data_IF_362844329673
#
_entry.id   IF_362844329673
#
_cell.length_a   1.000
_cell.length_b   1.000
_cell.length_c   1.000
_cell.angle_alpha   90.00
_cell.angle_beta   90.00
_cell.angle_gamma   90.00
#
_symmetry.space_group_name_H-M   'P 1'
#
loop_
_entity.id
_entity.type
_entity.pdbx_description
1 polymer ?
#
# COMPACT_ATOMS: atom_id res chain seq x y z
N UNK A 1 23.41 30.89 13.39
CA UNK A 1 22.23 31.07 12.63
C UNK A 1 20.82 31.47 13.78
N UNK A 2 19.83 32.21 13.22
CA UNK A 2 19.01 32.65 13.64
C UNK A 2 18.80 31.77 14.84
N UNK A 3 18.17 32.70 16.41
CA UNK A 3 17.64 32.15 17.30
C UNK A 3 16.50 31.57 16.85
N UNK A 4 15.47 32.64 16.36
CA UNK A 4 14.31 32.39 15.91
C UNK A 4 13.71 31.06 14.85
N UNK A 5 14.95 30.48 14.05
CA UNK A 5 14.77 29.38 13.32
C UNK A 5 15.36 28.02 13.87
N UNK A 6 15.50 28.15 14.87
CA UNK A 6 15.64 27.63 16.13
C UNK A 6 14.06 26.76 16.91
N UNK A 7 13.78 27.94 17.57
CA UNK A 7 12.64 27.97 17.69
C UNK A 7 11.31 27.52 16.76
N UNK A 8 11.77 28.05 15.50
CA UNK A 8 10.81 27.29 14.29
C UNK A 8 10.92 26.06 14.20
N UNK A 9 11.39 25.88 13.86
CA UNK A 9 12.18 24.23 13.78
C UNK A 9 11.42 23.38 15.02
N UNK A 10 11.54 23.87 16.14
CA UNK A 10 11.28 22.90 17.44
C UNK A 10 9.79 23.15 16.98
N UNK A 11 8.94 24.01 17.25
CA UNK A 11 7.99 24.00 17.28
C UNK A 11 7.09 23.43 16.16
N UNK A 12 7.91 22.91 14.49
CA UNK A 12 7.44 22.92 13.76
C UNK A 12 7.24 20.94 13.95
N UNK A 13 8.72 20.76 14.64
CA UNK A 13 9.16 19.31 14.63
C UNK A 13 8.32 18.53 15.49
N UNK A 14 8.65 19.21 16.82
CA UNK A 14 7.91 18.75 17.71
C UNK A 14 6.81 18.87 18.62
N UNK A 15 5.99 19.86 17.91
CA UNK A 15 4.13 20.50 18.32
C UNK A 15 3.32 20.27 17.33
N UNK A 16 3.57 20.59 15.68
CA UNK A 16 2.80 20.36 14.78
C UNK A 16 3.46 19.08 14.40
N UNK A 17 4.50 17.98 14.84
CA UNK A 17 4.57 16.70 14.19
C UNK A 17 5.35 16.40 12.79
N UNK A 18 5.28 17.67 12.25
CA UNK A 18 5.97 17.80 10.91
C UNK A 18 7.67 16.35 10.91
N UNK A 19 7.46 15.87 9.44
CA UNK A 19 8.67 14.91 9.40
C UNK A 19 9.87 16.31 9.03
N UNK A 20 11.40 15.45 9.39
CA UNK A 20 12.47 16.86 8.97
C UNK A 20 12.61 16.99 7.60
N UNK A 21 11.78 16.28 6.66
CA UNK A 21 11.89 17.00 5.10
C UNK A 21 10.78 18.06 5.39
N UNK A 22 9.49 17.65 6.11
CA UNK A 22 8.75 18.86 5.57
C UNK A 22 9.08 19.98 6.90
N UNK A 23 9.43 20.08 7.32
CA UNK A 23 10.25 21.12 8.52
C UNK A 23 11.01 22.03 7.34
N UNK A 24 12.19 20.61 6.89
CA UNK A 24 13.30 21.13 5.60
C UNK A 24 12.48 22.35 4.67
N UNK A 25 11.65 21.67 4.26
CA UNK A 25 10.82 22.37 2.96
C UNK A 25 9.75 23.68 3.40
N UNK A 26 9.45 23.81 4.45
CA UNK A 26 8.83 24.97 5.03
C UNK A 26 9.96 26.32 5.45
N UNK A 27 10.88 25.73 6.35
CA UNK A 27 12.06 26.74 6.75
C UNK A 27 12.57 26.99 5.38
N UNK A 28 12.85 26.00 4.11
CA UNK A 28 14.05 26.14 3.26
C UNK A 28 15.24 26.09 3.00
N UNK A 29 15.53 25.06 3.93
CA UNK A 29 16.95 24.45 4.35
C UNK A 29 17.13 22.95 3.46
N UNK A 30 18.27 21.76 3.98
CA UNK A 30 18.34 20.57 3.69
C UNK A 30 18.01 19.93 4.90
N UNK A 31 16.95 19.00 4.98
CA UNK A 31 16.65 18.13 5.86
C UNK A 31 17.66 17.45 6.82
N UNK A 32 18.89 17.43 6.01
CA UNK A 32 19.74 16.71 6.93
C UNK A 32 20.68 17.77 7.89
N UNK A 33 20.36 19.03 7.71
CA UNK A 33 20.99 20.23 8.30
C UNK A 33 19.89 20.61 9.42
N UNK A 34 18.60 20.25 9.00
CA UNK A 34 17.49 19.91 10.51
C UNK A 34 17.98 18.82 11.34
N UNK A 35 17.85 18.00 11.03
CA UNK A 35 18.44 16.78 11.88
C UNK A 35 19.60 17.08 12.80
N UNK A 36 20.95 17.79 11.81
CA UNK A 36 21.83 18.54 12.91
C UNK A 36 21.66 19.02 13.71
N UNK A 37 20.56 20.33 13.74
CA UNK A 37 20.12 20.89 14.51
C UNK A 37 19.55 20.02 15.65
N UNK A 38 18.53 19.36 15.60
CA UNK A 38 17.36 18.52 16.50
C UNK A 38 18.80 17.88 17.43
N UNK A 39 19.92 17.52 16.66
CA UNK A 39 20.61 16.57 17.55
C UNK A 39 21.48 17.67 18.22
N UNK A 40 22.15 18.62 17.89
CA UNK A 40 22.77 19.41 18.79
C UNK A 40 22.60 20.45 19.75
N UNK A 41 20.70 20.69 19.32
CA UNK A 41 20.14 22.02 20.61
C UNK A 41 19.11 21.68 20.84
N UNK A 42 18.24 20.12 20.82
CA UNK A 42 17.27 19.86 21.30
C UNK A 42 17.54 18.20 21.87
N UNK A 43 16.20 17.81 22.26
CA UNK A 43 15.84 16.24 22.10
C UNK A 43 16.76 15.35 21.28
N UNK A 44 17.11 15.94 20.17
CA UNK A 44 17.46 14.87 18.83
C UNK A 44 16.38 14.08 17.86
N UNK A 45 15.91 13.43 17.13
CA UNK A 45 15.36 12.78 16.22
C UNK A 45 14.29 12.20 17.32
N UNK A 46 13.11 11.61 16.75
CA UNK A 46 12.28 11.12 17.49
C UNK A 46 12.56 9.55 16.88
N UNK A 47 12.20 8.77 17.81
CA UNK A 47 12.19 7.19 17.23
C UNK A 47 11.54 6.83 16.18
N UNK A 48 12.05 5.59 15.48
CA UNK A 48 11.58 5.09 14.26
C UNK A 48 10.11 4.77 14.64
N UNK A 49 9.73 4.28 15.46
CA UNK A 49 8.37 3.44 15.68
C UNK A 49 7.04 4.67 15.53
N UNK A 50 7.87 6.08 16.63
CA UNK A 50 7.07 7.20 16.40
C UNK A 50 6.78 7.42 15.13
N UNK A 51 7.65 7.84 14.36
CA UNK A 51 8.09 8.53 13.03
C UNK A 51 6.71 8.25 12.26
N UNK A 52 7.37 6.20 12.44
CA UNK A 52 6.29 5.50 11.40
C UNK A 52 4.66 5.78 11.42
N UNK A 53 4.36 6.16 13.09
CA UNK A 53 3.03 6.22 13.16
C UNK A 53 2.10 7.13 13.15
N UNK A 54 3.28 8.52 13.18
CA UNK A 54 2.67 9.87 12.68
C UNK A 54 2.58 9.66 11.09
N UNK A 55 3.29 9.26 10.24
CA UNK A 55 3.06 9.09 8.78
C UNK A 55 2.02 8.48 8.70
N UNK A 56 1.66 7.64 9.13
CA UNK A 56 0.47 6.50 8.39
C UNK A 56 -1.21 6.45 8.99
N UNK A 57 -1.13 8.29 8.36
CA UNK A 57 -2.77 8.65 8.64
C UNK A 57 -3.58 7.06 7.51
N UNK A 58 -4.72 7.76 8.26
CA UNK A 58 -6.48 7.20 7.78
C UNK A 58 -6.13 7.39 6.27
N UNK A 59 -6.17 8.69 5.80
CA UNK A 59 -5.94 9.16 4.28
C UNK A 59 -5.06 8.13 3.64
N UNK A 60 -3.68 8.04 4.21
CA UNK A 60 -2.17 7.42 3.45
C UNK A 60 -2.62 5.75 3.35
N UNK A 61 -3.52 5.12 4.33
CA UNK A 61 -3.72 3.97 4.39
C UNK A 61 -4.76 3.56 3.58
N UNK A 62 -5.94 4.57 3.36
CA UNK A 62 -6.75 4.24 2.56
C UNK A 62 -6.10 4.35 1.02
N UNK A 63 -5.30 5.44 0.63
CA UNK A 63 -4.38 5.54 -0.85
C UNK A 63 -3.40 4.28 -1.08
N UNK A 64 -3.32 3.83 0.37
CA UNK A 64 -2.48 2.18 -0.01
C UNK A 64 -3.58 0.94 -0.70
N UNK A 65 -4.68 1.74 0.27
CA UNK A 65 -6.01 -0.19 0.29
C UNK A 65 -6.11 -0.17 -1.04
N UNK A 66 -6.45 1.21 -1.66
CA UNK A 66 -7.26 1.42 -3.07
C UNK A 66 -6.25 0.78 -4.49
N UNK A 67 -4.92 0.95 -3.99
CA UNK A 67 -3.55 0.31 -5.35
C UNK A 67 -3.48 -0.31 -4.92
N UNK A 68 -3.76 -1.00 -3.63
CA UNK A 68 -3.32 -3.09 -3.89
C UNK A 68 -4.70 -3.97 -4.24
N UNK A 69 -6.21 -3.71 -3.90
CA UNK A 69 -7.26 -4.06 -4.58
C UNK A 69 -6.76 -4.56 -6.07
N UNK A 70 -7.30 -5.66 -6.29
CA UNK A 70 -7.45 -6.12 -7.76
C UNK A 70 -6.59 -5.85 -8.56
N UNK A 71 -6.81 -5.44 -10.03
CA UNK A 71 -6.23 -4.91 -11.08
C UNK A 71 -5.38 -3.80 -10.96
N UNK A 72 -5.74 -3.11 -9.83
CA UNK A 72 -4.76 -2.10 -9.19
C UNK A 72 -3.27 -2.25 -9.13
N UNK A 73 -3.43 -3.50 -7.82
CA UNK A 73 -2.30 -4.09 -7.59
C UNK A 73 -1.04 -4.27 -8.90
N UNK A 74 -0.28 -3.63 -8.93
CA UNK A 74 0.60 -3.85 -9.59
C UNK A 74 1.48 -5.21 -9.91
N UNK A 75 1.45 -6.36 -8.82
CA UNK A 75 1.27 -7.40 -9.39
C UNK A 75 0.76 -8.21 -9.67
N UNK A 76 -0.78 -7.24 -10.06
CA UNK A 76 -2.03 -8.33 -10.27
C UNK A 76 -1.50 -8.92 -11.74
N UNK A 77 -2.14 -10.34 -11.99
CA UNK A 77 -1.81 -10.91 -13.13
C UNK A 77 -3.14 -10.69 -14.14
N UNK A 78 -4.25 -10.29 -13.28
CA UNK A 78 -5.59 -10.81 -14.26
C UNK A 78 -6.23 -9.46 -14.12
N UNK A 79 -6.95 -8.84 -15.08
CA UNK A 79 -7.63 -7.66 -15.09
C UNK A 79 -9.39 -8.25 -14.13
N UNK A 80 -9.86 -7.15 -13.67
CA UNK A 80 -11.32 -7.69 -13.45
C UNK A 80 -12.32 -8.23 -14.54
N UNK A 81 -12.40 -7.78 -15.64
CA UNK A 81 -12.78 -8.46 -16.85
C UNK A 81 -12.46 -10.24 -16.98
N UNK A 82 -10.99 -10.77 -16.85
CA UNK A 82 -11.04 -11.84 -16.94
C UNK A 82 -11.10 -12.37 -15.23
N UNK A 83 -11.10 -12.09 -14.23
CA UNK A 83 -11.67 -12.52 -13.17
C UNK A 83 -13.33 -13.18 -13.41
N UNK A 84 -14.18 -11.92 -13.84
CA UNK A 84 -15.60 -12.69 -14.46
C UNK A 84 -15.73 -13.21 -15.29
N UNK A 85 -14.49 -13.44 -16.56
CA UNK A 85 -14.72 -14.79 -17.18
C UNK A 85 -14.12 -16.41 -17.11
N UNK A 86 -13.28 -16.02 -15.90
CA UNK A 86 -12.41 -17.06 -15.04
C UNK A 86 -14.11 -17.80 -14.21
N UNK A 87 -14.89 -17.03 -13.59
CA UNK A 87 -16.20 -17.58 -12.69
C UNK A 87 -17.04 -18.03 -14.01
N UNK A 88 -17.28 -16.77 -15.04
CA UNK A 88 -18.55 -17.52 -15.70
C UNK A 88 -18.03 -19.07 -16.47
N UNK A 89 -16.87 -19.21 -16.69
CA UNK A 89 -16.12 -20.61 -17.80
C UNK A 89 -15.97 -21.84 -16.58
N UNK A 90 -15.86 -21.12 -15.27
CA UNK A 90 -15.94 -22.48 -14.19
C UNK A 90 -17.37 -22.74 -14.33
N UNK A 91 -18.91 -21.88 -14.08
CA UNK A 91 -20.18 -22.73 -14.11
C UNK A 91 -20.11 -23.32 -15.34
N UNK A 92 -19.81 -22.77 -15.95
CA UNK A 92 -19.87 -23.27 -17.69
C UNK A 92 -19.93 -24.95 -17.97
N UNK A 93 -18.28 -24.92 -17.32
CA UNK A 93 -17.68 -26.50 -17.54
C UNK A 93 -18.17 -27.61 -16.32
N UNK A 94 -18.84 -26.80 -14.98
CA UNK A 94 -19.53 -28.13 -13.85
C UNK A 94 -21.13 -28.35 -14.67
N UNK A 95 -21.45 -27.56 -15.52
CA UNK A 95 -22.54 -27.51 -15.92
C UNK A 95 -22.83 -28.42 -17.25
N UNK A 96 -21.61 -28.38 -17.76
CA UNK A 96 -21.15 -29.70 -18.88
C UNK A 96 -20.43 -30.71 -18.17
N UNK A 97 -20.53 -30.86 -16.58
CA UNK A 97 -20.18 -32.04 -16.01
C UNK A 97 -18.52 -33.06 -15.61
N UNK A 98 -17.89 -31.31 -16.17
CA UNK A 98 -16.05 -31.73 -15.57
C UNK A 98 -16.27 -31.43 -14.13
N UNK A 99 -15.04 -32.52 -13.87
CA UNK A 99 -14.52 -32.65 -12.04
C UNK A 99 -14.01 -30.61 -12.27
N UNK A 100 -14.45 -30.33 -10.67
CA UNK A 100 -13.82 -29.30 -10.18
C UNK A 100 -12.47 -28.35 -10.44
N UNK A 101 -11.64 -29.92 -9.36
CA UNK A 101 -10.09 -29.76 -10.05
C UNK A 101 -9.75 -29.44 -11.79
N UNK A 102 -10.13 -30.59 -12.45
CA UNK A 102 -10.23 -30.50 -13.58
C UNK A 102 -10.28 -28.91 -14.43
N UNK A 103 -11.46 -28.48 -14.38
CA UNK A 103 -11.75 -27.19 -14.63
C UNK A 103 -11.13 -26.01 -13.94
N UNK A 104 -10.43 -25.97 -12.40
CA UNK A 104 -9.38 -25.30 -11.77
C UNK A 104 -8.21 -24.89 -12.79
N UNK A 105 -7.70 -26.76 -13.03
CA UNK A 105 -6.29 -26.75 -13.94
C UNK A 105 -6.23 -26.11 -15.51
N UNK A 106 -7.57 -26.19 -15.83
CA UNK A 106 -7.86 -25.58 -17.30
C UNK A 106 -7.86 -24.27 -17.09
N UNK A 107 -8.42 -23.52 -16.53
CA UNK A 107 -8.59 -22.60 -16.11
C UNK A 107 -7.35 -21.32 -15.41
N UNK A 108 -6.17 -22.13 -14.66
CA UNK A 108 -4.49 -22.05 -14.43
C UNK A 108 -4.29 -21.76 -15.44
N UNK A 109 -3.98 -23.18 -16.15
CA UNK A 109 -3.51 -23.31 -17.63
C UNK A 109 -4.00 -21.90 -18.93
N UNK A 110 -5.24 -22.05 -18.72
CA UNK A 110 -5.34 -20.77 -19.86
C UNK A 110 -5.39 -19.51 -19.59
N UNK A 111 -5.11 -19.22 -18.12
CA UNK A 111 -4.73 -17.70 -17.86
C UNK A 111 -3.49 -17.55 -17.11
N UNK A 112 -2.90 -18.42 -17.21
CA UNK A 112 -0.88 -18.01 -16.60
C UNK A 112 -1.40 -17.96 -15.21
N UNK A 113 -2.40 -18.54 -14.75
CA UNK A 113 -2.04 -18.64 -13.02
C UNK A 113 -2.32 -19.85 -12.36
N UNK A 114 -1.68 -19.91 -10.94
CA UNK A 114 -1.60 -21.00 -10.17
C UNK A 114 -2.80 -21.47 -10.06
N UNK A 115 -3.42 -23.19 -9.94
CA UNK A 115 -4.53 -23.47 -9.35
C UNK A 115 -5.25 -22.93 -8.18
N UNK A 116 -4.56 -22.90 -7.25
CA UNK A 116 -5.36 -22.39 -5.72
C UNK A 116 -5.76 -20.66 -6.01
N UNK A 117 -5.10 -20.07 -6.98
CA UNK A 117 -5.50 -18.21 -7.44
C UNK A 117 -6.90 -18.79 -8.11
N UNK A 118 -7.41 -19.72 -8.99
CA UNK A 118 -8.34 -20.17 -9.69
C UNK A 118 -9.47 -20.39 -8.84
N UNK A 119 -9.02 -21.53 -7.36
CA UNK A 119 -9.99 -21.40 -6.24
C UNK A 119 -9.98 -20.22 -5.49
N UNK A 120 -9.16 -19.36 -5.41
CA UNK A 120 -9.69 -18.45 -4.20
C UNK A 120 -10.57 -17.60 -5.01
N UNK A 121 -10.46 -17.50 -6.29
CA UNK A 121 -11.28 -16.11 -7.01
C UNK A 121 -12.87 -17.03 -7.49
N UNK A 122 -12.74 -17.82 -7.97
CA UNK A 122 -13.90 -19.02 -7.94
C UNK A 122 -14.42 -18.93 -6.47
N UNK A 123 -14.20 -19.39 -5.35
CA UNK A 123 -14.91 -19.24 -3.78
C UNK A 123 -14.85 -18.15 -3.24
N UNK A 124 -14.51 -16.63 -4.16
CA UNK A 124 -14.72 -14.94 -3.82
C UNK A 124 -13.81 -15.23 -2.33
N UNK A 125 -12.87 -15.45 -2.34
CA UNK A 125 -11.63 -15.33 -1.10
C UNK A 125 -11.09 -14.18 -1.38
N UNK A 126 -10.34 -13.90 -2.83
CA UNK A 126 -9.80 -12.53 -3.33
C UNK A 126 -10.76 -12.29 -4.57
N UNK A 127 -10.91 -11.00 -4.74
CA UNK A 127 -11.11 -10.21 -5.69
C UNK A 127 -12.70 -10.03 -5.25
N UNK A 128 -12.95 -9.81 -4.04
CA UNK A 128 -14.25 -9.41 -3.48
C UNK A 128 -15.11 -8.27 -3.24
N UNK A 129 -14.39 -6.88 -4.15
CA UNK A 129 -15.02 -5.99 -4.88
C UNK A 129 -15.44 -6.02 -6.49
N UNK A 130 -15.75 -7.51 -6.44
CA UNK A 130 -15.73 -7.79 -8.13
C UNK A 130 -16.85 -9.13 -7.68
#
# INVERSE_FOLDING_TARGET
MNSELLVEIKRLYYDEKKSTRQVADIVGIQAKTVIKYLNKNATGTRDIKLACQLRTTDEYREKIKITQIGEKNNSAKLSEKEVLKIRQIYEDLLSEGHGKTQAQHYLAKKYGVKRPTVSDIVCRRTWKHI
#
